data_IF_295067901793
#
_entry.id   IF_295067901793
#
_cell.length_a   1.000
_cell.length_b   1.000
_cell.length_c   1.000
_cell.angle_alpha   90.00
_cell.angle_beta   90.00
_cell.angle_gamma   90.00
#
_symmetry.space_group_name_H-M   'P 1'
#
loop_
_entity.id
_entity.type
_entity.pdbx_description
1 polymer ?
#
# COMPACT_ATOMS: atom_id res chain seq x y z
N UNK A 1 13.76 14.11 2.75
CA UNK A 1 12.58 15.02 1.90
C UNK A 1 12.03 14.81 0.76
N UNK A 2 13.26 14.19 -0.21
CA UNK A 2 12.41 13.07 -1.61
C UNK A 2 11.64 12.25 -1.07
N UNK A 3 11.65 11.32 -0.28
CA UNK A 3 10.69 10.28 -0.30
C UNK A 3 9.45 10.49 -0.11
N UNK A 4 9.21 11.51 0.32
CA UNK A 4 8.02 12.17 1.24
C UNK A 4 7.20 12.64 0.02
N UNK A 5 8.13 13.50 -0.63
CA UNK A 5 7.44 14.15 -1.79
C UNK A 5 6.35 13.18 -2.88
N UNK A 6 7.54 12.09 -3.10
CA UNK A 6 7.56 10.98 -3.95
C UNK A 6 6.00 10.42 -3.97
N UNK A 7 6.01 9.80 -2.10
CA UNK A 7 4.77 9.08 -2.10
C UNK A 7 3.34 9.87 -2.01
N UNK A 8 3.27 11.81 -1.55
CA UNK A 8 2.46 12.35 -1.35
C UNK A 8 1.95 12.02 -3.32
N UNK A 9 2.70 12.32 -3.93
CA UNK A 9 2.58 12.60 -5.93
C UNK A 9 1.69 11.27 -6.15
N UNK A 10 2.40 9.76 -5.32
CA UNK A 10 1.83 8.53 -6.21
C UNK A 10 0.75 8.27 -5.53
N UNK A 11 0.69 9.40 -3.74
CA UNK A 11 -1.12 8.92 -3.86
C UNK A 11 -2.59 9.83 -3.98
N UNK A 12 -1.45 10.53 -4.51
CA UNK A 12 -2.73 11.47 -5.53
C UNK A 12 -3.04 11.33 -6.75
N UNK A 13 -2.16 10.69 -7.66
CA UNK A 13 -2.37 10.59 -9.00
C UNK A 13 -2.87 8.89 -9.04
N UNK A 14 -2.93 7.60 -7.23
CA UNK A 14 -3.73 6.73 -7.68
C UNK A 14 -4.93 7.35 -6.93
N UNK A 15 -5.07 7.70 -6.13
CA UNK A 15 -6.05 8.29 -5.74
C UNK A 15 -7.19 9.11 -6.50
N UNK A 16 -6.78 9.97 -7.72
CA UNK A 16 -7.43 10.44 -8.94
C UNK A 16 -8.04 9.26 -10.09
N UNK A 17 -7.42 8.03 -9.86
CA UNK A 17 -7.89 7.14 -10.51
C UNK A 17 -8.91 6.19 -10.11
N UNK A 18 -8.50 6.02 -8.90
CA UNK A 18 -9.19 4.66 -7.83
C UNK A 18 -10.48 5.42 -6.92
N UNK A 19 -10.23 6.74 -6.80
CA UNK A 19 -11.16 7.38 -5.81
C UNK A 19 -10.57 7.19 -4.54
N UNK A 20 -11.14 8.61 -3.84
CA UNK A 20 -10.92 8.40 -1.78
C UNK A 20 -11.27 7.46 -1.06
N UNK A 21 -11.94 6.65 -1.60
CA UNK A 21 -12.61 5.73 -0.86
C UNK A 21 -11.58 4.30 -0.56
N UNK A 22 -10.93 4.35 -1.77
CA UNK A 22 -9.95 3.27 -1.82
C UNK A 22 -8.53 3.54 -1.47
N UNK A 23 -7.86 4.47 -1.56
CA UNK A 23 -6.75 4.99 -0.75
C UNK A 23 -6.77 6.23 0.64
N UNK A 24 -5.56 5.64 1.14
CA UNK A 24 -5.93 5.95 2.73
C UNK A 24 -4.32 5.88 3.67
N UNK A 25 -3.91 7.33 4.13
CA UNK A 25 -2.70 7.13 4.83
C UNK A 25 -2.99 7.53 6.23
N UNK A 26 -3.86 6.55 6.79
CA UNK A 26 -4.77 7.44 8.02
C UNK A 26 -3.76 6.12 8.89
N UNK A 27 -3.29 6.51 10.09
CA UNK A 27 -2.67 5.97 11.06
C UNK A 27 -3.65 3.80 11.86
N UNK A 28 -4.36 4.38 11.66
CA UNK A 28 -5.39 2.87 11.88
C UNK A 28 -5.63 2.35 10.85
N UNK A 29 -5.44 2.78 9.09
CA UNK A 29 -5.31 2.12 8.27
C UNK A 29 -4.09 1.44 7.87
N UNK A 30 -3.15 2.14 8.21
CA UNK A 30 -1.82 1.27 8.12
C UNK A 30 -1.88 0.63 9.36
N UNK A 31 -1.85 0.66 10.24
CA UNK A 31 -2.02 -0.04 11.63
C UNK A 31 -2.62 -1.69 10.91
N UNK A 32 -3.84 -1.97 10.70
CA UNK A 32 -4.73 -2.80 10.20
C UNK A 32 -3.66 -3.66 9.21
N UNK A 33 -2.90 -2.95 8.15
CA UNK A 33 -2.40 -3.54 7.23
C UNK A 33 -0.64 -3.92 7.86
N UNK A 34 -0.31 -3.68 8.74
CA UNK A 34 0.98 -3.69 9.43
C UNK A 34 1.53 -4.97 9.82
N UNK A 35 0.21 -6.01 10.31
CA UNK A 35 0.86 -7.33 11.03
C UNK A 35 0.37 -8.09 10.29
N UNK A 36 1.50 -9.50 11.08
CA UNK A 36 1.23 -10.32 10.56
C UNK A 36 0.81 -11.45 11.93
N UNK A 37 0.31 -12.57 11.12
CA UNK A 37 -0.65 -13.20 12.39
C UNK A 37 0.51 -13.99 13.51
N UNK A 38 1.81 -14.40 12.54
CA UNK A 38 2.29 -14.61 13.95
C UNK A 38 3.15 -13.12 14.83
N UNK A 39 2.77 -13.01 15.89
CA UNK A 39 4.03 -11.97 16.65
C UNK A 39 4.75 -11.60 16.82
N UNK A 40 5.98 -13.12 16.28
CA UNK A 40 7.12 -12.96 16.72
C UNK A 40 7.85 -11.76 15.34
N UNK A 41 6.95 -11.62 14.16
CA UNK A 41 7.53 -11.12 13.47
C UNK A 41 7.09 -8.90 14.15
N UNK A 42 8.17 -8.36 13.45
CA UNK A 42 7.47 -7.23 13.51
C UNK A 42 6.57 -6.36 12.82
N UNK A 43 5.77 -5.50 13.53
CA UNK A 43 5.07 -4.62 12.76
C UNK A 43 5.70 -3.72 11.32
N UNK A 44 5.18 -3.86 10.07
CA UNK A 44 5.84 -3.19 9.13
C UNK A 44 4.41 -2.29 8.57
N UNK A 45 4.99 -0.80 8.47
CA UNK A 45 4.28 0.19 8.13
C UNK A 45 4.46 0.73 6.75
N UNK A 46 3.25 0.34 6.11
CA UNK A 46 3.47 1.10 4.75
C UNK A 46 3.22 2.37 5.02
N UNK A 47 3.58 3.55 3.66
CA UNK A 47 3.00 4.93 3.77
C UNK A 47 1.78 5.04 3.24
N UNK A 48 0.97 4.45 2.39
CA UNK A 48 -0.40 4.22 1.94
C UNK A 48 -0.56 2.95 1.86
N UNK A 49 -1.59 2.91 1.77
CA UNK A 49 -2.74 1.51 1.92
C UNK A 49 -3.56 1.66 0.32
N UNK A 50 -3.58 1.28 -0.31
CA UNK A 50 -4.50 1.12 -1.62
C UNK A 50 -5.17 -0.51 -1.77
N UNK A 51 -6.59 -0.33 -2.34
CA UNK A 51 -7.48 -1.46 -2.70
C UNK A 51 -8.25 -1.32 -3.56
N UNK A 52 -7.67 -1.59 -4.72
CA UNK A 52 -7.85 -2.11 -6.28
C UNK A 52 -9.19 -2.80 -6.79
N UNK A 53 -10.01 -2.59 -7.42
CA UNK A 53 -11.44 -3.46 -7.30
C UNK A 53 -11.23 -4.46 -8.90
N UNK A 54 -10.21 -3.89 -9.51
CA UNK A 54 -9.89 -4.08 -10.79
C UNK A 54 -8.65 -4.60 -11.25
N UNK A 55 -8.82 -5.74 -12.48
CA UNK A 55 -7.15 -5.85 -13.03
C UNK A 55 -6.12 -4.76 -13.25
N UNK A 56 -7.55 -3.80 -14.10
CA UNK A 56 -6.79 -2.85 -14.76
C UNK A 56 -6.27 -1.06 -13.66
N UNK A 57 -7.19 -1.34 -12.59
CA UNK A 57 -6.51 -0.72 -11.84
C UNK A 57 -5.11 -1.02 -10.96
N UNK A 58 -4.74 -2.08 -10.86
CA UNK A 58 -3.67 -2.88 -10.40
C UNK A 58 -2.74 -2.54 -11.29
N UNK A 59 -2.85 -2.46 -12.49
CA UNK A 59 -2.05 -2.03 -13.79
C UNK A 59 -1.32 -0.76 -13.55
N UNK A 60 -2.45 0.13 -13.84
CA UNK A 60 -2.18 1.54 -13.08
C UNK A 60 -1.50 1.76 -12.15
N UNK A 61 -2.05 0.94 -10.86
CA UNK A 61 -1.12 1.21 -9.63
C UNK A 61 0.49 0.84 -9.78
N UNK A 62 0.86 -0.58 -9.96
CA UNK A 62 2.42 -0.97 -10.74
C UNK A 62 3.00 0.50 -11.40
N UNK A 63 2.52 0.79 -12.58
CA UNK A 63 2.61 1.94 -13.63
C UNK A 63 3.30 2.89 -12.62
N UNK A 64 2.01 3.57 -11.93
CA UNK A 64 2.40 4.71 -10.83
C UNK A 64 3.47 4.45 -9.84
N UNK A 65 3.79 3.14 -9.19
CA UNK A 65 4.54 2.91 -8.64
C UNK A 65 6.43 3.01 -9.14
N UNK A 66 6.10 2.03 -10.22
CA UNK A 66 7.61 2.20 -11.10
C UNK A 66 7.99 3.78 -11.51
N UNK A 67 6.98 4.12 -11.70
CA UNK A 67 7.10 5.66 -12.33
C UNK A 67 8.02 6.57 -10.88
N UNK A 68 7.48 6.77 -9.57
CA UNK A 68 7.78 7.56 -8.29
C UNK A 68 9.18 6.51 -7.76
N UNK A 69 9.12 5.31 -8.07
CA UNK A 69 10.41 3.99 -7.50
C UNK A 69 9.90 3.74 -6.44
N UNK A 70 8.46 3.43 -5.91
CA UNK A 70 8.24 3.28 -4.78
C UNK A 70 7.68 1.50 -4.96
N UNK A 71 7.86 0.79 -3.48
CA UNK A 71 7.78 -0.61 -3.63
C UNK A 71 6.58 -0.84 -3.20
N UNK A 72 5.80 -1.45 -3.80
CA UNK A 72 4.63 -1.96 -3.14
C UNK A 72 4.79 -3.25 -2.70
N UNK A 73 4.10 -3.82 -1.47
CA UNK A 73 3.89 -4.83 -0.95
C UNK A 73 2.14 -5.51 -1.21
N UNK A 74 1.70 -6.67 -2.20
CA UNK A 74 0.68 -7.22 -2.33
C UNK A 74 0.21 -7.87 -1.32
N UNK A 75 -0.97 -7.44 -0.68
CA UNK A 75 -1.21 -8.32 0.77
C UNK A 75 -2.96 -8.74 0.26
N UNK A 76 -3.41 -9.71 1.21
CA UNK A 76 -4.83 -10.81 0.42
C UNK A 76 -5.02 -10.06 2.27
N UNK A 77 -5.72 -11.78 3.01
CA UNK A 77 -5.86 -11.25 4.09
C UNK A 77 -5.39 -10.95 5.24
N UNK A 78 -4.03 -11.26 4.48
CA UNK A 78 -2.76 -11.39 5.99
C UNK A 78 -2.81 -12.17 6.93
N UNK A 79 -3.08 -13.72 6.85
CA UNK A 79 -2.92 -14.39 7.56
C UNK A 79 -2.05 -15.23 7.25
N UNK A 80 -0.65 -15.41 6.00
CA UNK A 80 0.70 -15.98 6.21
C UNK A 80 1.14 -16.19 7.37
N UNK A 81 1.99 -17.26 7.53
CA UNK A 81 2.64 -17.79 8.64
C UNK A 81 4.00 -17.17 8.84
N UNK A 82 4.52 -16.47 7.69
CA UNK A 82 6.33 -16.69 6.96
C UNK A 82 6.55 -15.07 6.66
N UNK A 83 5.49 -13.67 7.00
CA UNK A 83 6.12 -12.58 6.86
C UNK A 83 6.25 -12.87 5.25
N UNK A 84 5.51 -13.30 4.60
CA UNK A 84 5.41 -12.80 3.12
C UNK A 84 4.61 -11.57 2.73
N UNK A 85 3.72 -11.25 3.66
CA UNK A 85 2.95 -10.45 2.94
C UNK A 85 2.63 -8.95 3.78
N UNK A 86 3.84 -8.96 4.17
CA UNK A 86 3.86 -7.60 5.16
C UNK A 86 5.38 -7.13 4.90
#
# INVERSE_FOLDING_TARGET
>A
MLKISKVKNAYKEIEDILGSDFVSDKDFMKAAYSRNVDPAFPDRWADIIVRPETTEEVSEIVKIANKYKIRIVPRGGGADLVGGSV
#
